data_IF_650819462665
#
_entry.id   IF_650819462665
#
_cell.length_a   1.000
_cell.length_b   1.000
_cell.length_c   1.000
_cell.angle_alpha   90.00
_cell.angle_beta   90.00
_cell.angle_gamma   90.00
#
_symmetry.space_group_name_H-M   'P 1'
#
loop_
_entity.id
_entity.type
_entity.pdbx_description
1 polymer ?
#
# COMPACT_ATOMS: atom_id res chain seq x y z
N UNK A 1 26.42 12.39 8.92
CA UNK A 1 26.49 10.78 7.83
C UNK A 1 25.02 10.64 8.65
N UNK A 2 24.05 10.55 7.32
CA UNK A 2 22.86 9.98 7.45
C UNK A 2 22.36 8.71 7.41
N UNK A 3 22.22 7.94 8.39
CA UNK A 3 22.56 6.56 8.41
C UNK A 3 20.86 5.69 7.20
N UNK A 4 20.95 5.20 6.47
CA UNK A 4 19.90 5.08 5.31
C UNK A 4 19.17 3.89 6.34
N UNK A 5 17.99 4.38 6.29
CA UNK A 5 16.79 3.22 6.52
C UNK A 5 17.34 2.03 6.52
N UNK A 6 16.48 1.18 7.65
CA UNK A 6 17.32 -0.47 7.76
C UNK A 6 15.97 -1.21 7.25
N UNK A 7 15.36 -0.70 7.11
CA UNK A 7 13.62 -1.13 6.51
C UNK A 7 13.69 -0.77 4.88
N UNK A 8 14.92 -0.95 4.48
CA UNK A 8 14.88 -1.44 2.80
C UNK A 8 13.42 -1.93 2.48
N UNK A 9 13.14 -1.25 1.54
CA UNK A 9 11.58 -2.04 1.20
C UNK A 9 12.08 -3.38 0.42
N UNK A 10 11.44 -4.60 1.15
CA UNK A 10 11.96 -6.09 0.76
C UNK A 10 10.98 -6.44 1.00
N UNK A 11 9.38 -7.06 -0.20
CA UNK A 11 8.66 -7.56 -0.55
C UNK A 11 8.70 -8.77 0.39
N UNK A 12 9.88 -9.56 0.98
CA UNK A 12 10.20 -10.34 2.05
C UNK A 12 9.72 -10.32 3.44
N UNK A 13 8.98 -10.46 4.44
CA UNK A 13 9.57 -10.53 5.73
C UNK A 13 10.29 -11.45 6.02
N UNK A 14 11.42 -11.05 5.90
CA UNK A 14 12.58 -11.67 6.74
C UNK A 14 12.56 -10.79 7.95
N UNK A 15 11.77 -11.57 9.38
CA UNK A 15 12.19 -11.11 10.60
C UNK A 15 13.15 -10.36 11.06
N UNK A 16 13.01 -9.42 11.20
CA UNK A 16 14.18 -8.68 11.81
C UNK A 16 15.22 -9.45 13.09
N UNK A 17 16.27 -9.80 12.94
CA UNK A 17 16.94 -10.33 13.98
C UNK A 17 17.77 -9.02 14.98
N UNK A 18 17.29 -8.40 15.23
CA UNK A 18 17.03 -6.63 16.50
C UNK A 18 16.43 -7.64 17.11
N UNK A 19 17.15 -7.55 18.54
CA UNK A 19 16.78 -7.67 19.64
C UNK A 19 15.98 -7.14 20.63
N UNK A 20 14.81 -6.52 19.82
CA UNK A 20 13.65 -5.88 20.23
C UNK A 20 12.57 -7.05 20.13
N UNK A 21 12.66 -7.81 19.60
CA UNK A 21 11.21 -8.64 19.16
C UNK A 21 11.62 -9.97 19.20
N UNK A 22 11.82 -10.65 20.27
CA UNK A 22 11.96 -12.08 21.05
C UNK A 22 10.48 -12.95 21.62
N UNK A 23 9.54 -12.88 21.26
CA UNK A 23 8.31 -13.27 21.46
C UNK A 23 8.18 -14.44 20.50
N UNK A 24 7.49 -15.48 21.31
CA UNK A 24 6.72 -16.84 20.53
C UNK A 24 6.33 -16.23 19.37
N UNK A 25 6.45 -17.57 17.98
CA UNK A 25 5.96 -17.22 16.97
C UNK A 25 4.15 -17.86 17.20
N UNK A 26 4.10 -17.06 16.52
CA UNK A 26 2.36 -16.75 16.35
C UNK A 26 1.90 -17.48 14.76
N UNK A 27 0.87 -18.16 14.82
CA UNK A 27 0.52 -18.57 14.08
C UNK A 27 -0.53 -17.63 12.67
N UNK A 28 -0.40 -16.71 13.54
CA UNK A 28 -1.09 -15.80 12.59
C UNK A 28 0.12 -14.33 12.02
N UNK A 29 1.40 -14.77 12.68
CA UNK A 29 2.44 -14.08 12.21
C UNK A 29 2.31 -12.38 13.64
N UNK A 30 1.30 -11.78 14.00
CA UNK A 30 1.31 -10.97 15.02
C UNK A 30 2.09 -11.12 16.55
N UNK A 31 2.64 -9.94 16.41
CA UNK A 31 3.18 -10.11 17.69
C UNK A 31 2.67 -9.23 18.98
N UNK A 32 2.16 -9.20 19.96
CA UNK A 32 1.16 -8.39 21.16
C UNK A 32 0.40 -7.45 20.05
N UNK A 33 0.57 -6.00 20.12
CA UNK A 33 -0.40 -5.11 19.24
C UNK A 33 0.36 -4.98 17.98
N UNK A 34 1.28 -5.51 17.27
CA UNK A 34 1.97 -5.56 16.17
C UNK A 34 1.12 -6.81 15.57
N UNK A 35 0.08 -5.81 14.68
CA UNK A 35 -0.73 -6.80 13.06
C UNK A 35 0.09 -6.93 12.07
N UNK A 36 -0.11 -8.34 11.73
CA UNK A 36 0.09 -8.33 9.96
C UNK A 36 -1.15 -6.80 9.38
N UNK A 37 -0.52 -6.24 8.48
CA UNK A 37 -1.19 -5.16 7.76
C UNK A 37 -1.19 -6.35 6.20
N UNK A 38 -2.51 -6.02 5.73
CA UNK A 38 -2.50 -6.92 4.41
C UNK A 38 -2.39 -6.26 3.01
N UNK A 39 -2.26 -6.92 1.99
CA UNK A 39 -1.45 -6.09 0.76
C UNK A 39 -2.44 -4.72 0.72
N UNK A 40 -2.24 -3.86 -0.09
CA UNK A 40 -3.12 -3.06 -0.84
C UNK A 40 -4.01 -3.48 -1.63
N UNK A 41 -4.04 -4.17 -2.37
CA UNK A 41 -4.73 -4.94 -3.45
C UNK A 41 -5.74 -6.28 -2.61
N UNK A 42 -5.99 -6.77 -1.40
CA UNK A 42 -6.39 -7.24 -0.56
C UNK A 42 -7.36 -6.52 -0.02
N UNK A 43 -7.22 -5.32 0.51
CA UNK A 43 -8.53 -4.39 0.73
C UNK A 43 -8.68 -3.27 0.43
N UNK A 44 -7.89 -2.88 -0.38
CA UNK A 44 -7.91 -1.53 -1.72
C UNK A 44 -9.77 -2.07 -2.80
N UNK A 45 -10.61 -1.05 -3.29
CA UNK A 45 -11.06 -1.30 -4.11
C UNK A 45 -11.40 -0.36 -5.46
N UNK A 46 -11.75 -0.68 -6.43
CA UNK A 46 -11.27 0.04 -7.97
C UNK A 46 -12.06 0.84 -8.01
N UNK A 47 -13.14 1.18 -7.50
CA UNK A 47 -14.36 2.62 -7.12
C UNK A 47 -14.21 3.07 -5.65
N UNK A 48 -13.11 3.05 -5.39
CA UNK A 48 -12.90 4.53 -4.35
C UNK A 48 -11.59 5.11 -4.45
N UNK A 49 -11.58 6.32 -4.20
CA UNK A 49 -10.51 7.44 -3.92
C UNK A 49 -10.32 7.89 -2.58
N UNK A 50 -9.24 8.58 -2.55
CA UNK A 50 -8.87 8.62 -1.66
C UNK A 50 -8.51 10.61 -1.27
N UNK A 51 -8.93 10.70 -2.44
CA UNK A 51 -8.52 12.30 -3.03
C UNK A 51 -10.20 13.00 -4.38
N UNK A 52 -10.49 13.84 -3.64
CA UNK A 52 -11.52 14.71 -4.25
C UNK A 52 -10.89 15.47 -5.56
N UNK A 53 -10.70 14.25 -6.88
CA UNK A 53 -10.69 15.15 -8.25
C UNK A 53 -11.82 15.48 -8.88
N UNK A 54 -11.61 16.32 -9.44
CA UNK A 54 -12.66 17.12 -10.85
C UNK A 54 -12.85 15.55 -11.67
N UNK A 55 -14.49 15.80 -11.86
CA UNK A 55 -14.80 14.71 -13.04
C UNK A 55 -13.95 14.67 -14.55
N UNK A 56 -13.71 13.76 -14.52
CA UNK A 56 -12.83 13.70 -16.21
C UNK A 56 -13.95 13.85 -17.02
N UNK A 57 -13.55 14.92 -18.24
CA UNK A 57 -14.47 15.11 -19.24
C UNK A 57 -14.61 14.05 -19.85
N UNK A 58 -15.52 13.08 -20.59
CA UNK A 58 -15.01 12.24 -21.52
C UNK A 58 -14.73 12.47 -22.94
N UNK A 59 -15.26 13.35 -23.26
CA UNK A 59 -15.20 13.78 -24.87
C UNK A 59 -13.47 14.77 -25.09
N UNK A 60 -13.21 14.72 -23.84
CA UNK A 60 -11.47 15.46 -23.92
C UNK A 60 -10.61 14.92 -25.19
N UNK A 61 -10.23 15.65 -26.01
CA UNK A 61 -9.26 14.73 -26.55
C UNK A 61 -7.69 14.24 -26.45
N UNK A 62 -7.11 12.84 -26.62
CA UNK A 62 -6.12 12.63 -25.89
C UNK A 62 -4.94 12.97 -26.82
N UNK A 63 -4.23 12.42 -25.67
CA UNK A 63 -2.71 12.89 -26.88
C UNK A 63 -1.98 11.94 -26.82
N UNK A 64 -2.48 10.74 -26.68
CA UNK A 64 -1.68 9.54 -26.31
C UNK A 64 -1.53 8.62 -28.10
N UNK A 65 -1.82 9.19 -29.06
CA UNK A 65 -1.66 9.21 -30.50
C UNK A 65 -2.05 7.60 -30.95
N UNK A 66 -2.96 7.18 -30.54
CA UNK A 66 -3.64 5.76 -31.11
C UNK A 66 -3.11 4.60 -29.27
N UNK A 67 -2.47 5.17 -29.03
CA UNK A 67 -1.78 4.29 -27.84
C UNK A 67 -2.61 4.52 -26.55
N UNK A 68 -3.74 4.58 -26.38
CA UNK A 68 -4.99 4.21 -25.37
C UNK A 68 -4.47 3.29 -24.64
N UNK A 69 -5.31 2.71 -23.26
CA UNK A 69 -5.64 1.49 -22.72
C UNK A 69 -6.57 1.04 -23.25
N UNK A 70 -7.01 -0.29 -23.76
CA UNK A 70 -7.78 -1.40 -24.12
C UNK A 70 -8.69 -1.77 -23.17
N UNK A 71 -7.86 -1.83 -22.07
CA UNK A 71 -8.48 -2.29 -20.52
C UNK A 71 -8.12 -1.63 -19.32
N UNK A 72 -9.17 -1.73 -18.33
CA UNK A 72 -8.45 -1.35 -16.84
C UNK A 72 -7.57 -1.33 -16.00
N UNK A 73 -6.47 -0.47 -15.71
CA UNK A 73 -5.27 -0.64 -14.83
C UNK A 73 -4.74 -1.43 -14.09
N UNK A 74 -6.09 -1.55 -13.50
CA UNK A 74 -6.67 -2.73 -12.22
C UNK A 74 -5.70 -2.03 -11.02
N UNK A 75 -5.74 -0.70 -11.15
CA UNK A 75 -5.13 -0.35 -9.88
C UNK A 75 -6.12 0.11 -8.60
N UNK A 76 -6.30 -0.28 -7.36
CA UNK A 76 -7.12 -0.33 -6.20
C UNK A 76 -6.86 1.28 -5.46
N UNK A 77 -8.05 1.32 -5.19
CA UNK A 77 -7.88 3.11 -4.23
C UNK A 77 -8.40 2.55 -2.76
N UNK A 78 -7.80 3.59 -1.95
CA UNK A 78 -8.72 3.17 -0.45
C UNK A 78 -8.70 5.17 -0.13
N UNK A 79 -10.11 5.00 0.81
CA UNK A 79 -10.55 6.34 1.14
C UNK A 79 -9.14 7.11 2.27
N UNK A 80 -9.00 8.45 1.86
CA UNK A 80 -8.49 9.14 2.68
C UNK A 80 -7.86 8.47 4.43
N UNK A 81 -8.88 8.16 4.92
CA UNK A 81 -8.35 7.81 6.43
C UNK A 81 -8.09 6.16 6.48
N UNK A 82 -8.52 5.66 5.25
CA UNK A 82 -7.93 4.23 5.27
C UNK A 82 -6.43 4.04 4.58
N UNK A 83 -6.20 5.15 3.53
CA UNK A 83 -4.61 5.47 3.12
C UNK A 83 -4.04 5.67 4.60
N UNK A 84 -4.18 6.70 4.57
CA UNK A 84 -3.37 6.96 6.37
C UNK A 84 -3.42 6.03 7.02
N UNK A 85 -4.08 5.39 7.59
CA UNK A 85 -4.08 4.18 8.67
C UNK A 85 -3.03 3.01 8.51
N UNK A 86 -3.20 2.48 6.46
CA UNK A 86 -2.41 1.58 5.98
C UNK A 86 -1.02 1.97 6.05
N UNK A 87 -0.87 2.99 5.56
CA UNK A 87 0.66 3.63 5.09
C UNK A 87 1.50 4.00 6.20
N UNK A 88 0.44 4.58 7.42
CA UNK A 88 1.41 4.57 8.80
C UNK A 88 1.92 3.34 9.77
N UNK A 89 0.96 2.01 9.35
CA UNK A 89 1.48 0.44 9.77
C UNK A 89 2.51 0.11 8.92
N UNK A 90 2.47 0.29 7.77
CA UNK A 90 3.42 -0.37 7.08
C UNK A 90 5.05 0.75 7.64
N UNK A 91 5.07 1.67 7.91
CA UNK A 91 5.99 2.18 7.99
C UNK A 91 6.77 2.60 9.79
N UNK A 92 6.33 0.81 10.07
CA UNK A 92 6.66 0.69 11.48
C UNK A 92 7.75 -0.02 11.47
#
# INVERSE_FOLDING_TARGET
>A
MTAPNQSGWKPAMIASKDGMHNGPSTTTGNRALMLEEPLLFEIGRADVTGVDLPAVDAAAPTRLAGLARSEPIGLVGLTEPEAVRHYTRLSR
#
